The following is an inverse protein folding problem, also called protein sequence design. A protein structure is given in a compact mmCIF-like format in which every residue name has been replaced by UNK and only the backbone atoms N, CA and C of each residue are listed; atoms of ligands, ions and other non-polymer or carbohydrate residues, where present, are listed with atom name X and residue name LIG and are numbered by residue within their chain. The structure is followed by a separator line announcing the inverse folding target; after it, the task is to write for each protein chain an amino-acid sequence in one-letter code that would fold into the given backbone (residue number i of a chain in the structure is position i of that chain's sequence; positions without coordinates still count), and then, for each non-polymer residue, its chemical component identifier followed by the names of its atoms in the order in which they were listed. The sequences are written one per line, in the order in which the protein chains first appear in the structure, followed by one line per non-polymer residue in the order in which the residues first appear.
data_IF_905659847582
#
_entry.id   IF_905659847582
#
_cell.length_a   1.000
_cell.length_b   1.000
_cell.length_c   1.000
_cell.angle_alpha   90.00
_cell.angle_beta   90.00
_cell.angle_gamma   90.00
#
_symmetry.space_group_name_H-M   'P 1'
#
loop_
_entity.id
_entity.type
_entity.pdbx_description
1 polymer ?
#
# COMPACT_ATOMS: atom_id res chain seq x y z
N UNK A 1 -11.33 11.40 -24.29
CA UNK A 1 -12.42 10.38 -23.51
C UNK A 1 -11.97 10.25 -22.33
N UNK A 2 -12.77 10.24 -21.00
CA UNK A 2 -12.52 9.80 -20.07
C UNK A 2 -12.52 8.03 -20.03
N UNK A 3 -11.98 7.71 -19.54
CA UNK A 3 -11.91 6.22 -19.43
C UNK A 3 -12.82 5.70 -18.33
N UNK A 4 -14.15 5.21 -19.25
CA UNK A 4 -15.21 5.22 -17.99
C UNK A 4 -15.19 3.57 -17.43
N UNK A 5 -14.10 3.35 -17.25
CA UNK A 5 -13.69 1.82 -17.18
C UNK A 5 -14.44 1.81 -15.47
N UNK A 6 -14.93 1.19 -14.89
CA UNK A 6 -15.58 0.65 -13.43
C UNK A 6 -14.36 0.66 -12.35
N UNK A 7 -14.35 0.85 -11.48
CA UNK A 7 -13.08 0.70 -10.67
C UNK A 7 -12.80 -0.57 -10.85
N UNK A 8 -13.80 -1.75 -10.08
CA UNK A 8 -14.02 -2.97 -10.26
C UNK A 8 -12.99 -4.06 -11.65
N UNK A 9 -13.61 -3.31 -12.17
CA UNK A 9 -12.86 -3.56 -14.17
C UNK A 9 -11.72 -3.61 -14.22
N UNK A 10 -10.81 -2.65 -13.19
CA UNK A 10 -9.11 -2.09 -13.38
C UNK A 10 -8.86 -3.78 -13.36
N UNK A 11 -8.82 -4.20 -12.32
CA UNK A 11 -8.37 -5.89 -11.39
C UNK A 11 -8.83 -6.92 -12.19
N UNK A 12 -9.96 -6.45 -13.21
CA UNK A 12 -10.89 -8.08 -13.77
C UNK A 12 -10.13 -8.98 -14.09
N UNK A 13 -9.24 -8.89 -15.28
CA UNK A 13 -8.02 -9.79 -15.75
C UNK A 13 -7.44 -10.10 -15.06
N UNK A 14 -6.63 -9.86 -13.63
CA UNK A 14 -6.46 -10.35 -12.82
C UNK A 14 -6.50 -10.84 -11.16
N UNK A 15 -7.84 -10.63 -11.13
CA UNK A 15 -8.77 -11.03 -10.38
C UNK A 15 -8.47 -11.98 -9.03
N UNK A 16 -8.06 -13.12 -9.90
CA UNK A 16 -7.75 -14.46 -8.97
C UNK A 16 -6.91 -14.53 -8.47
N UNK A 17 -5.39 -14.21 -9.75
CA UNK A 17 -4.14 -13.94 -8.96
C UNK A 17 -3.97 -12.55 -7.95
N UNK A 18 -5.12 -11.74 -8.03
CA UNK A 18 -4.62 -10.72 -7.22
C UNK A 18 -5.52 -10.91 -5.61
N UNK A 19 -6.72 -12.02 -5.24
CA UNK A 19 -6.89 -11.99 -4.43
C UNK A 19 -5.80 -13.48 -3.89
N UNK A 20 -5.72 -14.12 -4.31
CA UNK A 20 -4.40 -15.26 -3.85
C UNK A 20 -3.68 -14.17 -3.08
N UNK A 21 -2.90 -13.50 -3.72
CA UNK A 21 -1.76 -12.68 -3.35
C UNK A 21 -2.38 -11.96 -2.11
N UNK A 22 -3.52 -11.30 -2.07
CA UNK A 22 -4.20 -10.47 -1.26
C UNK A 22 -4.36 -11.21 0.00
N UNK A 23 -4.71 -12.65 -0.34
CA UNK A 23 -5.20 -13.32 1.02
C UNK A 23 -3.68 -13.96 1.58
N UNK A 24 -2.57 -13.99 0.88
CA UNK A 24 -1.55 -14.25 1.47
C UNK A 24 -0.46 -13.20 1.88
N UNK A 25 -0.75 -12.00 1.35
CA UNK A 25 -0.10 -10.68 2.34
C UNK A 25 -0.89 -10.18 3.60
N UNK A 26 -2.16 -10.52 3.26
CA UNK A 26 -2.98 -9.89 4.97
C UNK A 26 -4.49 -11.35 4.66
N UNK A 27 -3.75 -12.21 5.72
CA UNK A 27 -4.54 -12.98 6.36
C UNK A 27 -5.83 -13.12 6.29
N UNK A 28 -6.28 -11.63 7.06
CA UNK A 28 -7.51 -11.40 7.33
C UNK A 28 -8.53 -11.25 6.36
N UNK A 29 -8.00 -11.06 4.72
CA UNK A 29 -8.56 -11.72 3.44
C UNK A 29 -9.28 -12.89 3.24
N UNK A 30 -8.94 -13.62 4.18
CA UNK A 30 -9.22 -14.93 3.68
C UNK A 30 -10.93 -15.39 4.55
N UNK A 31 -11.55 -15.68 3.63
CA UNK A 31 -13.14 -15.79 4.17
C UNK A 31 -13.62 -14.74 3.65
N UNK A 32 -13.64 -13.19 3.14
CA UNK A 32 -14.51 -12.45 2.46
C UNK A 32 -15.60 -13.26 1.71
N UNK A 33 -16.32 -12.67 1.77
CA UNK A 33 -17.67 -12.60 0.35
C UNK A 33 -17.31 -12.24 -0.36
N UNK A 34 -17.99 -12.27 -1.80
CA UNK A 34 -18.20 -11.76 -3.34
C UNK A 34 -18.03 -10.50 -2.58
N UNK A 35 -19.28 -9.97 -2.46
CA UNK A 35 -19.52 -8.64 -2.01
C UNK A 35 -18.40 -7.66 -1.26
N UNK A 36 -17.73 -8.30 0.03
CA UNK A 36 -16.52 -8.00 0.71
C UNK A 36 -14.94 -7.82 -0.15
N UNK A 37 -15.22 -8.55 -1.41
CA UNK A 37 -14.25 -8.61 -2.18
C UNK A 37 -14.03 -7.08 -3.38
N UNK A 38 -15.50 -7.19 -3.59
CA UNK A 38 -16.18 -6.39 -4.63
C UNK A 38 -15.56 -5.15 -3.87
N UNK A 39 -15.80 -4.82 -2.96
CA UNK A 39 -15.12 -3.44 -1.97
C UNK A 39 -13.90 -2.82 -1.99
N UNK A 40 -13.33 -4.53 -1.61
CA UNK A 40 -11.58 -4.32 -1.27
C UNK A 40 -11.15 -3.83 -3.03
N UNK A 41 -11.91 -4.58 -4.50
CA UNK A 41 -11.34 -4.52 -5.30
C UNK A 41 -11.66 -2.82 -5.66
N UNK A 42 -12.62 -2.48 -5.53
CA UNK A 42 -13.55 -0.88 -6.08
C UNK A 42 -12.55 0.20 -5.32
N UNK A 43 -12.12 -0.10 -3.85
CA UNK A 43 -10.96 0.71 -2.87
C UNK A 43 -9.72 0.41 -4.10
N UNK A 44 -9.17 -0.42 -4.24
CA UNK A 44 -7.83 -0.46 -4.63
C UNK A 44 -8.19 -0.25 -6.18
N UNK A 45 -9.02 -0.21 -6.87
CA UNK A 45 -9.30 -0.07 -8.62
C UNK A 45 -9.39 1.48 -8.57
N UNK A 46 -10.39 2.36 -7.48
CA UNK A 46 -10.20 3.92 -7.54
C UNK A 46 -9.04 4.52 -7.24
N UNK A 47 -8.10 3.68 -6.03
CA UNK A 47 -6.75 4.35 -6.47
C UNK A 47 -5.83 4.18 -7.29
N UNK A 48 -6.09 2.94 -8.21
CA UNK A 48 -5.30 3.00 -9.41
C UNK A 48 -6.03 3.88 -10.69
N UNK A 49 -7.52 4.15 -10.81
CA UNK A 49 -7.58 4.78 -11.68
C UNK A 49 -6.99 6.43 -11.43
N UNK A 50 -6.56 6.73 -10.33
CA UNK A 50 -6.00 8.07 -9.66
C UNK A 50 -4.48 8.56 -11.01
N UNK A 51 -4.33 6.79 -11.00
CA UNK A 51 -2.74 6.75 -11.50
C UNK A 51 -2.61 6.84 -12.85
N UNK A 52 -1.58 7.37 -13.93
CA UNK A 52 -1.11 7.38 -14.98
C UNK A 52 -1.60 5.77 -15.87
N UNK A 53 -2.01 5.50 -17.12
CA UNK A 53 -2.93 4.50 -17.53
C UNK A 53 -1.28 3.15 -17.67
N UNK A 54 -0.42 4.01 -17.55
CA UNK A 54 1.16 2.67 -17.60
C UNK A 54 1.34 2.23 -16.35
N UNK A 55 0.84 2.90 -15.37
CA UNK A 55 1.42 2.11 -13.47
C UNK A 55 -0.04 1.46 -13.45
N UNK A 56 -1.11 1.41 -14.14
CA UNK A 56 -2.23 -0.06 -14.01
C UNK A 56 -1.83 -0.71 -15.03
N UNK A 57 -1.12 -0.75 -16.31
CA UNK A 57 -0.38 -2.48 -16.97
C UNK A 57 0.43 -2.65 -16.18
N UNK A 58 1.67 -2.00 -15.56
CA UNK A 58 2.44 -2.01 -15.02
C UNK A 58 2.49 -3.31 -13.79
N UNK A 59 1.09 -2.79 -13.11
CA UNK A 59 0.65 -3.55 -11.77
C UNK A 59 0.06 -4.78 -12.33
N UNK A 60 -0.86 -4.77 -13.42
CA UNK A 60 -1.37 -5.94 -14.13
C UNK A 60 -0.30 -7.13 -14.39
N UNK A 61 0.67 -6.55 -15.06
CA UNK A 61 1.39 -7.06 -15.32
C UNK A 61 2.75 -8.43 -14.13
N UNK A 62 3.28 -7.14 -12.84
CA UNK A 62 3.31 -7.71 -11.83
C UNK A 62 2.83 -8.60 -11.14
N UNK A 63 1.27 -8.36 -11.14
CA UNK A 63 0.19 -9.76 -10.61
C UNK A 63 0.93 -10.51 -11.41
N UNK A 64 0.21 -11.13 -12.34
CA UNK A 64 0.53 -11.54 -13.30
C UNK A 64 2.05 -12.88 -13.18
N UNK A 65 3.16 -11.67 -13.12
CA UNK A 65 4.51 -12.15 -13.11
C UNK A 65 4.41 -13.18 -11.94
N UNK A 66 3.90 -12.44 -10.25
CA UNK A 66 3.87 -12.99 -9.53
C UNK A 66 3.46 -14.52 -9.66
N UNK A 67 2.30 -14.55 -10.24
CA UNK A 67 1.18 -16.07 -10.16
C UNK A 67 2.29 -16.96 -11.25
N UNK A 68 3.06 -16.81 -12.28
CA UNK A 68 3.67 -17.54 -13.13
C UNK A 68 5.09 -18.14 -12.41
N UNK A 69 5.53 -16.68 -11.46
CA UNK A 69 7.22 -16.86 -11.49
C UNK A 69 7.41 -18.28 -10.51
N UNK A 70 6.76 -18.35 -10.00
CA UNK A 70 7.37 -19.57 -8.86
C UNK A 70 7.48 -21.21 -10.26
N UNK A 71 6.03 -21.26 -11.18
CA UNK A 71 6.39 -22.61 -11.96
C UNK A 71 7.94 -22.58 -12.31
N UNK A 72 8.87 -21.42 -12.45
CA UNK A 72 10.01 -21.41 -12.81
C UNK A 72 11.12 -22.24 -11.67
N UNK A 73 10.59 -22.53 -10.52
CA UNK A 73 11.47 -23.16 -9.79
C UNK A 73 10.85 -24.54 -8.81
N UNK A 74 8.94 -24.55 -8.97
CA UNK A 74 8.48 -25.23 -8.63
C UNK A 74 6.94 -25.81 -8.82
N UNK A 75 7.74 -25.99 -10.81
CA UNK A 75 6.60 -26.73 -11.09
C UNK A 75 5.02 -26.54 -10.94
N UNK A 76 4.94 -25.49 -10.32
CA UNK A 76 3.47 -24.89 -9.71
C UNK A 76 3.12 -23.11 -10.06
N UNK A 77 1.82 -23.15 -10.56
CA UNK A 77 1.42 -21.37 -10.08
C UNK A 77 1.66 -20.78 -8.80
N UNK A 78 1.83 -19.58 -8.61
CA UNK A 78 1.79 -19.16 -7.09
C UNK A 78 0.45 -19.84 -6.24
N UNK A 79 -0.95 -19.90 -7.03
CA UNK A 79 -2.03 -20.46 -6.52
C UNK A 79 -1.99 -22.03 -6.15
N UNK A 80 -1.50 -22.81 -6.94
CA UNK A 80 -0.78 -24.03 -6.85
C UNK A 80 0.23 -24.52 -5.60
N UNK A 81 1.06 -23.33 -4.81
CA UNK A 81 2.08 -23.18 -3.56
C UNK A 81 1.09 -23.86 -2.13
N UNK A 82 1.20 -24.84 -1.63
CA UNK A 82 1.14 -24.51 0.02
C UNK A 82 1.69 -22.98 0.47
N UNK A 83 0.94 -22.95 1.61
CA UNK A 83 0.97 -21.57 2.36
C UNK A 83 2.46 -21.21 3.15
N UNK A 84 3.46 -21.81 3.35
CA UNK A 84 4.40 -22.08 3.96
C UNK A 84 5.67 -21.61 2.09
N UNK A 85 5.35 -22.46 1.39
CA UNK A 85 5.76 -21.95 -0.04
C UNK A 85 5.65 -20.45 -0.67
N UNK A 86 4.29 -19.94 -0.38
CA UNK A 86 3.72 -18.88 -0.97
C UNK A 86 4.44 -17.32 -0.22
N UNK A 87 4.33 -17.75 1.31
CA UNK A 87 4.90 -16.62 2.61
C UNK A 87 6.59 -17.34 2.11
N UNK A 88 7.54 -17.86 1.69
CA UNK A 88 8.28 -17.92 1.36
C UNK A 88 9.14 -17.29 0.22
N UNK A 89 8.14 -17.57 -0.99
CA UNK A 89 8.28 -16.86 -1.98
C UNK A 89 7.97 -14.97 -1.82
N UNK A 90 6.65 -14.93 -1.65
CA UNK A 90 6.73 -13.52 -1.48
C UNK A 90 7.89 -12.37 -0.41
N UNK A 91 8.01 -13.46 0.45
CA UNK A 91 9.82 -12.83 1.26
C UNK A 91 11.00 -12.63 0.48
N UNK A 92 11.03 -13.77 -0.71
CA UNK A 92 11.80 -13.20 -1.69
C UNK A 92 11.70 -12.35 -2.27
N UNK A 93 10.70 -12.36 -2.88
CA UNK A 93 10.12 -10.76 -3.74
C UNK A 93 11.03 -9.65 -3.27
N UNK A 94 10.20 -9.59 -1.63
CA UNK A 94 10.08 -8.71 -0.95
C UNK A 94 11.71 -8.04 -0.48
N UNK A 95 12.59 -8.76 -0.63
CA UNK A 95 14.23 -8.62 -0.43
C UNK A 95 14.69 -8.95 -1.71
N UNK A 96 14.04 -9.33 -2.98
CA UNK A 96 14.87 -9.16 -4.24
C UNK A 96 15.61 -7.96 -4.50
N UNK A 97 16.62 -8.04 -5.06
CA UNK A 97 17.59 -7.38 -5.70
C UNK A 97 17.42 -6.47 -6.79
N UNK A 98 15.87 -6.86 -7.68
CA UNK A 98 15.53 -6.07 -8.69
C UNK A 98 14.41 -4.72 -8.04
N UNK A 99 15.05 -3.99 -8.30
CA UNK A 99 14.50 -2.73 -7.63
C UNK A 99 12.77 -2.50 -7.98
N UNK A 100 12.73 -3.29 -9.06
CA UNK A 100 11.00 -2.61 -9.58
C UNK A 100 10.49 -3.69 -9.15
N UNK A 101 11.06 -4.81 -9.13
CA UNK A 101 9.73 -5.97 -8.53
C UNK A 101 9.76 -5.87 -7.07
N UNK A 102 10.63 -5.43 -6.30
CA UNK A 102 10.80 -4.81 -5.11
C UNK A 102 9.60 -3.69 -4.77
N UNK A 103 9.60 -2.85 -6.01
CA UNK A 103 8.57 -1.73 -5.50
C UNK A 103 7.73 -1.48 -6.21
N UNK A 104 7.23 -2.67 -7.35
CA UNK A 104 5.97 -3.24 -7.43
C UNK A 104 5.35 -4.09 -6.71
N UNK A 105 5.78 -5.27 -5.75
CA UNK A 105 5.73 -5.87 -4.45
C UNK A 105 5.28 -4.62 -3.49
N UNK A 106 5.18 -3.66 -3.17
CA UNK A 106 5.42 -2.65 -2.31
C UNK A 106 4.00 -1.95 -2.61
N UNK A 107 3.98 -1.75 -3.84
CA UNK A 107 2.81 -1.11 -4.03
C UNK A 107 1.57 -1.58 -4.37
N UNK A 108 1.76 -3.38 -4.71
CA UNK A 108 0.39 -4.42 -4.10
C UNK A 108 0.14 -4.67 -3.07
N UNK A 109 1.31 -4.49 -2.17
CA UNK A 109 0.76 -4.55 -0.36
C UNK A 109 0.37 -3.42 -0.11
N UNK A 110 0.37 -1.96 -0.19
CA UNK A 110 -0.24 -1.06 -0.47
C UNK A 110 -1.71 -1.20 -0.42
N UNK A 111 -2.18 -1.40 -2.14
CA UNK A 111 -3.57 -1.80 -2.68
C UNK A 111 -4.50 -2.75 -2.09
N UNK A 112 -3.35 -3.77 -1.33
CA UNK A 112 -4.17 -5.26 -0.22
C UNK A 112 -4.39 -4.27 0.75
N UNK A 113 -3.94 -3.40 1.12
CA UNK A 113 -4.09 -3.30 2.97
C UNK A 113 -5.06 -1.69 2.77
N UNK A 114 -4.64 -0.76 1.46
CA UNK A 114 -5.76 0.35 1.23
C UNK A 114 -7.20 -0.29 1.20
N UNK A 115 -7.45 -1.44 0.42
CA UNK A 115 -8.90 -2.33 0.16
C UNK A 115 -9.22 -3.12 1.48
N UNK A 116 -8.70 -3.32 1.94
CA UNK A 116 -8.96 -3.99 3.52
C UNK A 116 -9.43 -2.92 4.15
N UNK A 117 -8.34 -2.10 4.47
CA UNK A 117 -8.77 -1.28 5.83
C UNK A 117 -9.65 0.49 5.47
N UNK A 118 -9.72 0.19 4.10
CA UNK A 118 -10.88 1.00 3.85
C UNK A 118 -12.17 0.76 3.95
N UNK A 119 -12.64 -0.39 4.45
CA UNK A 119 -14.17 -1.22 4.04
C UNK A 119 -14.34 -0.33 5.89
N UNK A 120 -15.40 0.24 6.29
CA UNK A 120 -15.74 0.55 7.12
C UNK A 120 -15.28 -0.84 8.58
N UNK A 121 -15.50 -2.32 8.22
CA UNK A 121 -15.27 -3.12 9.30
C UNK A 121 -14.05 -3.32 9.62
N UNK A 122 -12.91 -2.80 8.02
CA UNK A 122 -11.31 -2.98 8.36
C UNK A 122 -11.16 -1.72 9.20
N UNK A 123 -11.63 -0.65 9.32
CA UNK A 123 -11.66 0.69 9.71
C UNK A 123 -11.90 0.37 11.23
N UNK A 124 -12.96 0.04 11.45
CA UNK A 124 -13.21 -0.51 12.72
C UNK A 124 -12.18 -1.38 13.67
N UNK A 125 -12.00 -2.54 13.20
CA UNK A 125 -10.81 -3.06 13.48
C UNK A 125 -9.28 -2.75 14.04
N UNK A 126 -9.10 -1.32 13.31
CA UNK A 126 -8.04 -1.09 13.83
C UNK A 126 -8.47 0.20 15.33
N UNK A 127 -9.24 -0.16 15.61
CA UNK A 127 -10.16 1.28 16.45
C UNK A 127 -10.23 3.10 15.62
N UNK A 128 -9.69 3.33 14.42
CA UNK A 128 -9.29 4.41 14.39
C UNK A 128 -10.52 4.93 13.56
N UNK A 129 -11.70 6.10 14.70
CA UNK A 129 -12.62 6.27 14.07
C UNK A 129 -12.26 8.03 13.20
N UNK A 130 -11.19 7.75 12.75
CA UNK A 130 -11.11 9.32 12.21
C UNK A 130 -11.65 9.50 10.96
N UNK A 131 -12.80 8.52 10.33
CA UNK A 131 -13.73 8.73 9.53
C UNK A 131 -15.37 9.90 10.13
N UNK A 132 -15.18 9.11 11.19
CA UNK A 132 -16.44 9.79 12.31
C UNK A 132 -15.82 11.28 13.14
N UNK A 133 -15.27 11.50 13.31
CA UNK A 133 -14.67 12.83 14.02
C UNK A 133 -13.59 13.93 12.98
N UNK A 134 -13.33 13.80 11.98
CA UNK A 134 -12.69 14.53 10.84
C UNK A 134 -11.32 14.92 11.27
N UNK A 135 -10.79 16.09 10.76
CA UNK A 135 -9.38 16.72 10.80
C UNK A 135 -10.14 18.20 11.97
N UNK A 136 -10.74 18.28 11.59
CA UNK A 136 -12.03 19.22 12.42
C UNK A 136 -12.42 19.32 13.81
N UNK A 137 -11.97 17.58 14.62
CA UNK A 137 -12.04 17.48 15.85
C UNK A 137 -11.13 17.15 16.37
N UNK A 138 -9.78 17.37 15.59
CA UNK A 138 -8.18 17.92 16.63
C UNK A 138 -9.12 19.09 17.53
N UNK A 139 -8.94 18.87 18.34
CA UNK A 139 -8.94 19.95 19.72
C UNK A 139 -8.03 20.63 19.56
N UNK A 140 -7.56 21.79 19.87
CA UNK A 140 -6.23 22.54 19.95
C UNK A 140 -5.83 22.16 20.19
N UNK A 141 -4.56 21.59 19.20
CA UNK A 141 -3.37 21.07 20.05
C UNK A 141 -3.03 21.48 21.47
N UNK A 142 -2.45 20.84 21.99
CA UNK A 142 -1.65 21.27 23.28
C UNK A 142 -0.32 21.60 23.12
N UNK A 143 -0.50 23.24 23.80
CA UNK A 143 0.58 24.52 23.12
C UNK A 143 1.55 23.26 23.58
N UNK A 144 2.32 22.82 22.56
CA UNK A 144 3.40 22.11 22.81
C UNK A 144 4.47 23.63 23.00
N UNK A 145 5.06 23.24 24.27
CA UNK A 145 6.05 24.55 24.79
C UNK A 145 6.50 24.74 23.13
N UNK A 146 6.89 26.26 22.96
CA UNK A 146 7.76 26.85 22.50
C UNK A 146 9.32 26.08 22.62
N UNK A 147 10.06 25.32 21.44
CA UNK A 147 11.08 24.63 21.81
C UNK A 147 12.10 26.20 22.59
N UNK A 148 12.85 25.98 23.10
CA UNK A 148 13.58 26.90 23.83
C UNK A 148 14.80 27.08 22.61
N UNK A 149 14.18 27.97 21.78
CA UNK A 149 15.13 28.37 20.85
C UNK A 149 15.93 29.71 21.41
N UNK A 150 17.27 29.21 21.55
CA UNK A 150 18.13 30.27 22.01
C UNK A 150 18.10 31.24 20.97
N UNK A 151 18.00 32.60 21.21
CA UNK A 151 17.57 33.81 20.72
C UNK A 151 19.13 33.86 19.73
N UNK A 152 18.66 34.22 18.54
CA UNK A 152 19.50 34.19 17.21
C UNK A 152 20.35 35.30 17.74
N UNK A 153 21.92 34.84 17.57
CA UNK A 153 22.81 35.73 17.44
C UNK A 153 22.68 36.86 16.85
N UNK A 154 23.20 38.32 17.93
CA UNK A 154 22.86 39.65 17.44
C UNK A 154 23.69 39.97 16.40
N UNK A 155 23.22 40.15 15.17
CA UNK A 155 24.31 40.57 13.96
C UNK A 155 24.77 41.58 14.15
N UNK A 156 24.68 42.65 15.48
CA UNK A 156 25.64 43.57 15.51
C UNK A 156 27.01 43.52 16.51
N UNK A 157 26.43 42.29 17.38
CA UNK A 157 27.99 41.55 18.07
C UNK A 157 29.02 42.15 17.46
N UNK A 158 30.13 42.62 17.66
CA UNK A 158 31.72 42.73 16.85
C UNK A 158 32.20 41.30 16.85
N UNK A 159 32.03 40.50 15.68
CA UNK A 159 33.14 39.61 15.40
C UNK A 159 34.37 39.80 15.66
N UNK A 160 34.81 39.04 17.21
CA UNK A 160 35.70 39.13 17.90
C UNK A 160 37.02 38.62 16.78
N UNK A 161 38.03 39.89 17.09
CA UNK A 161 39.37 39.64 15.97
C UNK A 161 40.34 38.69 16.31
N UNK A 162 40.39 37.28 15.86
CA UNK A 162 41.28 36.38 16.23
C UNK A 162 42.60 37.18 16.20
N UNK A 163 43.37 37.08 17.23
CA UNK A 163 44.36 37.63 17.59
C UNK A 163 45.49 36.55 16.71
N UNK A 164 46.47 36.91 16.64
CA UNK A 164 47.65 36.58 15.81
C UNK A 164 48.39 34.85 16.59
#
# INVERSE_FOLDING_TARGET
MPDTTAPEQVLASARRPFRVLAETILPRCRGLSEEEWADVEGIAGRALLDRPPGMRRQLRLLVRALWWLPLLRWGRTFGGLGPERRDRFLSGVESSRFLLLRRGFWGLRTLVLMGWYGRPEGGAATGWDAKLRGWSQKGPRPEEPAPDVPPAPDPSAPRGEAAP
#
